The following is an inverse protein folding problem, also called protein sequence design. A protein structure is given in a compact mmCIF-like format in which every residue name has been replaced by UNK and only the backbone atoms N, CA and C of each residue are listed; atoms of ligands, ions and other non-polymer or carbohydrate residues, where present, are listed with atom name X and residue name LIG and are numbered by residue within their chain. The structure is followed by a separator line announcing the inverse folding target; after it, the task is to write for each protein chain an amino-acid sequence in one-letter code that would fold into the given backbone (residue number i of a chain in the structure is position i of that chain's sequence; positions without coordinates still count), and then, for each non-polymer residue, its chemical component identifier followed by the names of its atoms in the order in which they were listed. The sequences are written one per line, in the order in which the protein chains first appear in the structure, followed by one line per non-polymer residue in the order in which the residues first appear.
data_IF_115653557180
#
_entry.id   IF_115653557180
#
_cell.length_a   1.000
_cell.length_b   1.000
_cell.length_c   1.000
_cell.angle_alpha   90.00
_cell.angle_beta   90.00
_cell.angle_gamma   90.00
#
_symmetry.space_group_name_H-M   'P 1'
#
loop_
_entity.id
_entity.type
_entity.pdbx_description
1 polymer ?
#
# COMPACT_ATOMS: atom_id res chain seq x y z
N UNK A 1 4.53 8.62 -9.97
CA UNK A 1 3.63 9.87 -9.30
C UNK A 1 3.03 9.63 -8.07
N UNK A 2 2.15 8.46 -8.37
CA UNK A 2 1.41 7.79 -7.08
C UNK A 2 2.08 7.82 -5.72
N UNK A 3 2.89 6.65 -6.37
CA UNK A 3 3.77 6.31 -4.83
C UNK A 3 4.65 7.62 -4.25
N UNK A 4 4.90 8.29 -5.29
CA UNK A 4 6.14 9.41 -4.78
C UNK A 4 4.73 9.88 -3.81
N UNK A 5 3.95 10.17 -4.22
CA UNK A 5 2.72 11.09 -3.53
C UNK A 5 2.44 10.69 -2.15
N UNK A 6 2.15 8.85 -1.80
CA UNK A 6 2.54 7.93 -0.84
C UNK A 6 3.48 8.72 0.01
N UNK A 7 4.61 8.52 -0.94
CA UNK A 7 6.01 8.54 0.39
C UNK A 7 6.00 10.00 0.97
N UNK A 8 5.42 10.82 0.39
CA UNK A 8 5.79 12.34 0.43
C UNK A 8 4.48 12.70 1.56
N UNK A 9 3.34 11.78 1.96
CA UNK A 9 2.25 11.69 2.47
C UNK A 9 2.68 11.53 4.22
N UNK A 10 3.44 9.85 4.18
CA UNK A 10 4.29 9.32 5.09
C UNK A 10 5.56 10.42 5.63
N UNK A 11 6.08 10.87 5.22
CA UNK A 11 7.69 11.53 5.23
C UNK A 11 7.14 13.10 5.99
N UNK A 12 5.99 13.62 5.56
CA UNK A 12 4.79 14.65 6.92
C UNK A 12 4.95 14.23 8.14
N UNK A 13 5.29 12.60 8.37
CA UNK A 13 4.94 12.14 10.06
C UNK A 13 6.34 12.03 10.55
N UNK A 14 6.46 12.49 11.68
CA UNK A 14 7.74 13.09 12.18
C UNK A 14 8.30 11.29 12.87
N UNK A 15 9.34 11.58 12.48
CA UNK A 15 10.26 10.20 13.92
C UNK A 15 9.69 8.98 12.45
N UNK A 16 9.49 9.54 10.95
CA UNK A 16 9.24 8.05 10.38
C UNK A 16 10.56 8.64 8.73
N UNK A 17 10.89 7.63 8.88
CA UNK A 17 11.98 7.08 7.53
C UNK A 17 10.98 6.07 6.66
N UNK A 18 11.35 6.76 5.46
CA UNK A 18 10.51 6.51 4.11
C UNK A 18 11.20 5.69 3.37
N UNK A 19 10.88 4.71 3.06
CA UNK A 19 11.68 4.03 1.54
C UNK A 19 10.84 3.59 0.27
N UNK A 20 10.97 4.37 -0.82
CA UNK A 20 10.40 3.64 -2.13
C UNK A 20 11.00 3.23 -2.67
N UNK A 21 10.42 1.53 -2.97
CA UNK A 21 11.12 1.32 -4.13
C UNK A 21 10.32 0.73 -5.54
N UNK A 22 10.99 0.23 -6.42
CA UNK A 22 9.76 -0.43 -7.12
C UNK A 22 9.72 -1.77 -6.98
N UNK A 23 8.81 -2.10 -6.93
CA UNK A 23 8.70 -4.22 -7.03
C UNK A 23 9.59 -5.00 -7.29
N UNK A 24 10.38 -4.72 -8.23
CA UNK A 24 11.89 -5.89 -8.79
C UNK A 24 12.79 -5.90 -8.13
N UNK A 25 12.95 -4.59 -6.96
CA UNK A 25 14.14 -4.25 -6.47
C UNK A 25 13.41 -4.61 -4.28
N UNK A 26 12.53 -4.99 -4.28
CA UNK A 26 12.14 -4.92 -2.86
C UNK A 26 12.31 -6.40 -2.39
N UNK A 27 13.10 -6.11 -1.32
CA UNK A 27 13.38 -8.01 -0.80
C UNK A 27 12.70 -8.14 0.52
N UNK A 28 12.54 -9.45 1.00
CA UNK A 28 11.93 -10.19 2.08
C UNK A 28 12.79 -9.12 3.55
N UNK A 29 13.73 -8.64 3.41
CA UNK A 29 14.52 -7.62 4.47
C UNK A 29 13.73 -6.69 4.58
N UNK A 30 13.26 -5.72 3.40
CA UNK A 30 13.04 -4.78 3.79
C UNK A 30 11.42 -4.78 3.91
N UNK A 31 10.97 -5.95 4.02
CA UNK A 31 9.72 -6.53 4.40
C UNK A 31 9.80 -6.44 6.13
N UNK A 32 10.79 -7.49 6.59
CA UNK A 32 10.59 -7.63 7.64
C UNK A 32 11.15 -6.50 8.56
N UNK A 33 11.96 -5.73 7.98
CA UNK A 33 12.23 -4.26 8.87
C UNK A 33 11.50 -2.71 9.15
N UNK A 34 10.50 -3.33 8.20
CA UNK A 34 9.75 -2.14 8.09
C UNK A 34 8.30 -2.28 9.02
N UNK A 35 7.78 -0.93 9.68
CA UNK A 35 6.44 -0.93 10.38
C UNK A 35 5.80 -1.18 9.51
N UNK A 36 5.33 -0.03 8.52
CA UNK A 36 4.42 -0.14 7.65
C UNK A 36 4.83 -0.73 6.58
N UNK A 37 4.27 -1.25 5.47
CA UNK A 37 4.26 -1.67 4.12
C UNK A 37 2.88 -1.12 3.29
N UNK A 38 3.41 -0.54 2.12
CA UNK A 38 2.24 0.22 1.29
C UNK A 38 2.76 -0.16 -0.01
N UNK A 39 1.47 -1.04 -0.37
CA UNK A 39 1.49 -2.04 -1.79
C UNK A 39 1.11 -0.86 -3.19
N UNK A 40 1.53 -0.27 -4.36
CA UNK A 40 0.86 -0.07 -5.53
C UNK A 40 1.16 -0.67 -6.53
N UNK A 41 -0.48 -1.24 -7.59
CA UNK A 41 0.04 -1.86 -8.08
C UNK A 41 -0.98 -0.95 -9.55
N UNK A 42 -0.80 -1.42 -10.53
CA UNK A 42 -1.78 -0.55 -12.08
C UNK A 42 -2.79 -2.16 -11.73
N UNK A 43 -4.32 -1.72 -12.07
CA UNK A 43 -4.90 -2.76 -12.03
C UNK A 43 -5.05 -3.02 -13.49
N UNK A 44 -4.67 -4.48 -13.65
CA UNK A 44 -4.75 -5.83 -15.13
C UNK A 44 -5.62 -6.70 -14.54
N UNK A 45 -6.59 -7.29 -15.65
CA UNK A 45 -8.02 -7.65 -15.15
C UNK A 45 -8.50 -7.96 -14.07
N UNK A 46 -8.82 -6.53 -13.25
CA UNK A 46 -9.30 -6.54 -11.75
C UNK A 46 -8.27 -7.08 -10.74
N UNK A 47 -7.33 -7.05 -10.77
CA UNK A 47 -6.24 -7.73 -10.20
C UNK A 47 -4.52 -6.91 -9.89
N UNK A 48 -3.53 -7.21 -9.22
CA UNK A 48 -2.71 -6.90 -8.99
C UNK A 48 -1.90 -7.29 -10.02
N UNK A 49 -0.65 -6.30 -10.07
CA UNK A 49 0.34 -7.06 -11.26
C UNK A 49 0.80 -8.24 -11.02
N UNK A 50 1.28 -8.89 -12.44
CA UNK A 50 2.14 -10.24 -11.81
C UNK A 50 3.20 -10.28 -11.02
N UNK A 51 4.19 -8.89 -11.07
CA UNK A 51 5.31 -8.90 -10.28
C UNK A 51 4.91 -8.63 -8.13
N UNK A 52 3.48 -7.51 -8.54
CA UNK A 52 3.26 -7.63 -6.75
C UNK A 52 2.63 -9.24 -6.44
N UNK A 53 2.59 -9.61 -7.22
CA UNK A 53 1.78 -11.20 -6.67
C UNK A 53 2.99 -11.97 -6.54
N UNK A 54 4.05 -12.03 -8.00
CA UNK A 54 5.42 -12.78 -7.57
C UNK A 54 6.16 -12.35 -6.02
N UNK A 55 5.98 -11.37 -5.51
CA UNK A 55 6.65 -10.43 -4.60
C UNK A 55 6.03 -11.50 -3.01
N UNK A 56 4.80 -11.28 -3.03
CA UNK A 56 3.56 -12.04 -2.09
C UNK A 56 3.83 -13.56 -2.40
N UNK A 57 4.22 -13.53 -3.15
CA UNK A 57 4.44 -15.52 -3.66
C UNK A 57 5.87 -16.03 -2.86
N UNK A 58 6.42 -15.03 -2.71
CA UNK A 58 7.90 -15.12 -2.36
C UNK A 58 7.79 -14.84 -1.16
N UNK A 59 6.81 -14.27 -0.23
CA UNK A 59 6.92 -13.87 0.94
C UNK A 59 6.41 -14.54 1.84
N UNK A 60 5.80 -15.93 1.45
CA UNK A 60 5.81 -17.34 2.21
C UNK A 60 6.92 -17.32 3.05
N UNK A 61 8.05 -16.79 2.61
CA UNK A 61 9.15 -17.53 3.45
C UNK A 61 9.44 -16.77 4.87
N UNK A 62 8.66 -15.32 4.96
CA UNK A 62 8.53 -15.19 6.19
C UNK A 62 6.91 -15.02 6.47
N UNK A 63 5.95 -15.81 6.61
CA UNK A 63 4.79 -15.68 6.78
C UNK A 63 4.82 -16.02 8.48
N UNK A 64 3.93 -15.18 8.75
CA UNK A 64 3.68 -14.88 10.51
C UNK A 64 5.06 -13.62 10.81
N UNK A 65 6.24 -13.31 10.32
CA UNK A 65 6.65 -12.12 10.68
C UNK A 65 6.63 -10.89 10.92
N UNK A 66 5.11 -10.73 9.39
CA UNK A 66 4.85 -9.10 9.57
C UNK A 66 3.19 -9.20 10.22
N UNK A 67 2.73 -9.93 11.18
CA UNK A 67 1.59 -9.71 12.05
C UNK A 67 2.07 -8.13 12.87
N UNK A 68 0.84 -8.02 13.05
CA UNK A 68 0.99 -6.77 13.40
C UNK A 68 1.32 -5.51 12.78
N UNK A 69 2.43 -5.50 12.23
CA UNK A 69 2.14 -4.30 11.13
C UNK A 69 1.45 -3.93 10.24
N UNK A 70 1.41 -2.28 9.69
CA UNK A 70 0.35 -1.48 9.45
C UNK A 70 0.75 -1.98 7.60
N UNK A 71 -0.22 -2.59 6.87
CA UNK A 71 -0.81 -2.40 5.69
C UNK A 71 -1.53 -1.48 4.66
N UNK A 72 -0.97 -1.19 3.78
CA UNK A 72 -1.94 -0.33 3.17
C UNK A 72 -2.27 -0.49 1.06
N UNK A 73 -2.81 -0.10 0.58
CA UNK A 73 -2.99 -0.69 -1.14
C UNK A 73 -3.34 0.98 -1.54
N UNK A 74 -2.81 0.82 -2.91
CA UNK A 74 -2.98 2.03 -3.56
C UNK A 74 -3.45 1.52 -5.26
N UNK A 75 -3.62 1.87 -6.18
CA UNK A 75 -3.73 1.08 -7.73
C UNK A 75 -4.42 2.80 -8.12
N UNK A 76 -4.00 2.71 -10.00
CA UNK A 76 -4.17 2.97 -11.30
C UNK A 76 -5.13 2.05 -11.86
N UNK A 77 -6.47 2.31 -12.55
CA UNK A 77 -6.86 1.95 -13.76
C UNK A 77 -6.92 2.76 -15.08
N UNK A 78 -7.41 1.62 -16.02
CA UNK A 78 -7.47 2.66 -17.77
C UNK A 78 -8.56 3.20 -17.34
N UNK A 79 -10.23 3.04 -16.89
CA UNK A 79 -10.95 3.54 -16.94
C UNK A 79 -12.53 3.35 -15.45
N UNK A 80 -13.07 4.05 -15.33
CA UNK A 80 -14.12 3.98 -14.50
C UNK A 80 -14.90 2.40 -14.18
N UNK A 81 -14.56 1.67 -13.52
CA UNK A 81 -15.69 -0.14 -13.12
C UNK A 81 -15.27 -0.88 -13.45
N UNK A 82 -13.60 -0.34 -13.78
CA UNK A 82 -12.67 -1.32 -14.65
C UNK A 82 -11.57 -2.19 -13.80
N UNK A 83 -12.26 -2.62 -12.23
CA UNK A 83 -11.38 -3.30 -11.25
C UNK A 83 -10.19 -2.75 -10.39
N UNK A 84 -10.73 -1.16 -10.26
CA UNK A 84 -9.55 -0.83 -9.17
C UNK A 84 -9.74 -1.16 -7.86
N UNK A 85 -11.30 -1.30 -7.14
CA UNK A 85 -11.28 -1.82 -5.48
C UNK A 85 -11.24 -3.94 -5.56
N UNK A 86 -10.70 -4.05 -6.92
CA UNK A 86 -10.92 -5.81 -6.80
C UNK A 86 -9.28 -5.78 -6.62
N UNK A 87 -8.87 -4.85 -7.40
CA UNK A 87 -7.36 -5.17 -7.55
C UNK A 87 -6.49 -4.44 -5.76
N UNK A 88 -7.15 -3.53 -5.16
CA UNK A 88 -7.10 -2.81 -3.82
C UNK A 88 -7.14 -3.80 -2.89
N UNK A 89 -8.54 -4.81 -3.26
CA UNK A 89 -8.79 -5.77 -2.28
C UNK A 89 -8.07 -7.03 -2.39
N UNK A 90 -7.13 -7.48 -3.37
CA UNK A 90 -6.58 -8.44 -3.77
C UNK A 90 -5.12 -8.37 -3.35
N UNK A 91 -4.77 -6.85 -3.14
CA UNK A 91 -3.58 -6.55 -2.34
C UNK A 91 -4.12 -6.80 -0.71
N UNK A 92 -5.15 -6.66 -0.39
CA UNK A 92 -5.46 -5.93 1.23
C UNK A 92 -5.60 -7.55 1.72
N UNK A 93 -6.61 -8.33 0.80
CA UNK A 93 -5.95 -9.78 1.38
C UNK A 93 -5.27 -10.55 1.58
N UNK A 94 -3.97 -10.84 0.75
CA UNK A 94 -2.91 -10.48 0.98
C UNK A 94 -1.89 -10.52 2.05
N UNK A 95 -2.32 -8.62 2.28
CA UNK A 95 -1.92 -8.11 3.41
C UNK A 95 -2.43 -8.69 4.99
N UNK A 96 -4.08 -9.41 4.89
CA UNK A 96 -4.70 -9.60 5.75
C UNK A 96 -4.09 -11.14 6.12
N UNK A 97 -3.61 -12.11 5.49
CA UNK A 97 -3.13 -13.46 5.64
C UNK A 97 -1.93 -13.02 6.28
N UNK A 98 -0.86 -12.16 6.23
CA UNK A 98 0.49 -12.20 6.98
C UNK A 98 -0.24 -11.54 8.25
N UNK A 99 -1.44 -11.35 8.52
CA UNK A 99 -1.83 -10.62 10.26
C UNK A 99 -1.80 -9.47 10.52
N UNK A 100 -0.77 -8.52 8.55
CA UNK A 100 -1.63 -6.89 8.90
C UNK A 100 -2.17 -6.34 9.07
N UNK A 101 -2.12 -5.26 9.95
CA UNK A 101 -3.55 -4.04 10.15
C UNK A 101 -3.58 -3.06 8.90
N UNK A 102 -5.05 -3.32 8.59
CA UNK A 102 -5.57 -2.59 7.23
C UNK A 102 -6.31 -1.40 7.65
N UNK A 103 -6.14 -0.20 7.84
CA UNK A 103 -7.06 0.64 8.34
C UNK A 103 -7.76 0.99 7.12
N UNK A 104 -9.03 1.08 6.80
CA UNK A 104 -10.24 1.36 5.76
C UNK A 104 -10.69 3.03 5.73
N UNK A 105 -11.19 3.84 5.01
CA UNK A 105 -11.37 5.13 4.75
C UNK A 105 -13.06 5.26 4.65
N UNK A 106 -13.45 5.91 5.55
CA UNK A 106 -14.94 6.76 5.09
C UNK A 106 -15.58 6.91 4.33
N UNK A 107 -14.62 8.07 4.10
CA UNK A 107 -15.17 9.19 2.84
C UNK A 107 -14.11 8.38 1.53
N UNK A 108 -15.37 7.87 0.87
CA UNK A 108 -15.06 7.84 -0.83
C UNK A 108 -13.63 7.11 -0.56
N UNK A 109 -13.24 6.43 -1.73
CA UNK A 109 -12.40 5.50 -1.78
C UNK A 109 -11.46 4.25 -0.49
N UNK A 110 -12.76 3.68 0.24
CA UNK A 110 -12.87 3.11 0.89
C UNK A 110 -11.69 1.70 1.45
N UNK A 111 -11.26 1.38 0.39
CA UNK A 111 -10.15 0.38 0.20
C UNK A 111 -8.81 1.08 -0.02
N UNK A 112 -8.46 2.28 -0.30
CA UNK A 112 -7.04 2.82 -0.76
C UNK A 112 -6.96 3.67 -1.79
N UNK A 113 -5.95 4.77 -1.63
CA UNK A 113 -6.32 5.58 -3.01
C UNK A 113 -6.21 4.94 -4.50
N UNK A 114 -7.04 5.34 -5.43
CA UNK A 114 -7.19 4.70 -6.69
C UNK A 114 -7.20 5.90 -8.18
N UNK A 115 -6.30 6.01 -8.82
CA UNK A 115 -6.44 7.40 -10.11
C UNK A 115 -7.03 6.42 -11.18
N UNK A 116 -8.23 6.75 -12.17
CA UNK A 116 -8.59 6.61 -13.50
C UNK A 116 -7.52 7.50 -14.20
N UNK A 117 -6.69 6.72 -15.29
CA UNK A 117 -5.94 6.93 -16.05
C UNK A 117 -4.90 7.49 -15.65
N UNK A 118 -4.36 9.18 -15.93
CA UNK A 118 -3.41 9.80 -15.49
C UNK A 118 -3.92 10.65 -13.96
N UNK A 119 -3.20 10.18 -13.18
CA UNK A 119 -3.38 10.83 -11.91
C UNK A 119 -3.62 12.67 -12.00
N UNK A 120 -5.10 12.98 -11.11
CA UNK A 120 -5.09 13.82 -10.85
C UNK A 120 -4.63 14.64 -9.79
N UNK A 121 -4.76 16.16 -9.27
CA UNK A 121 -3.79 16.70 -8.20
C UNK A 121 -4.98 16.21 -6.72
N UNK A 122 -6.26 15.82 -7.59
CA UNK A 122 -7.13 15.25 -6.14
C UNK A 122 -6.64 13.57 -5.66
N UNK A 123 -6.44 12.93 -7.03
CA UNK A 123 -5.31 11.55 -6.61
C UNK A 123 -3.90 11.77 -5.96
N UNK A 124 -3.19 12.57 -6.07
CA UNK A 124 -2.04 12.84 -5.49
C UNK A 124 -2.29 13.08 -4.04
N UNK A 125 -3.79 13.77 -3.77
CA UNK A 125 -3.46 14.47 -2.73
C UNK A 125 -4.54 12.94 -1.71
N UNK A 126 -5.17 12.96 -2.28
CA UNK A 126 -5.80 11.44 -1.54
C UNK A 126 -4.38 10.00 -1.34
N UNK A 127 -3.52 10.31 -2.10
CA UNK A 127 -1.92 9.33 -1.96
C UNK A 127 -1.30 10.08 -0.61
N UNK A 128 -1.06 11.09 -0.61
CA UNK A 128 -0.52 12.11 0.61
C UNK A 128 -1.56 11.47 1.78
N UNK A 129 -2.39 11.73 1.48
CA UNK A 129 -3.88 10.93 2.98
C UNK A 129 -3.19 9.87 3.42
N UNK A 130 -3.15 8.67 2.08
CA UNK A 130 -3.10 7.17 2.48
C UNK A 130 -1.52 7.52 3.17
N UNK A 131 -0.72 7.44 2.37
CA UNK A 131 0.93 7.42 3.45
C UNK A 131 0.88 8.03 4.64
N UNK A 132 0.29 9.07 4.85
CA UNK A 132 0.03 10.08 6.15
C UNK A 132 -0.06 9.33 7.26
N UNK A 133 -1.85 8.84 6.88
CA UNK A 133 -2.44 7.88 7.45
C UNK A 133 -2.04 6.69 8.04
N UNK A 134 -1.24 5.45 6.84
CA UNK A 134 -0.50 4.48 8.06
C UNK A 134 0.76 5.26 8.20
N UNK A 135 1.25 5.56 8.39
CA UNK A 135 2.68 6.51 8.54
C UNK A 135 2.31 6.49 10.27
N UNK A 136 1.07 7.32 10.82
CA UNK A 136 0.88 7.49 11.89
C UNK A 136 0.19 6.49 12.45
N UNK A 137 0.02 5.69 12.11
CA UNK A 137 -0.68 4.43 12.74
C UNK A 137 0.05 3.45 13.16
N UNK A 138 1.09 3.57 12.74
CA UNK A 138 2.40 2.69 12.81
C UNK A 138 3.28 2.91 13.70
N UNK A 139 3.35 4.84 13.56
CA UNK A 139 4.04 5.00 14.88
C UNK A 139 3.02 5.08 16.26
N UNK A 140 1.81 4.86 15.85
CA UNK A 140 0.96 4.81 16.97
C UNK A 140 1.31 3.50 17.55
N UNK A 141 1.58 1.84 17.04
CA UNK A 141 1.26 0.92 17.32
C UNK A 141 3.11 0.99 18.10
N UNK A 142 4.09 1.47 16.96
CA UNK A 142 5.28 0.76 17.39
C UNK A 142 6.11 2.01 18.27
N UNK A 143 5.54 3.17 19.02
CA UNK A 143 5.66 3.56 20.03
C UNK A 143 6.12 2.84 21.40
N UNK A 144 7.71 2.82 21.00
CA UNK A 144 8.57 2.25 22.34
C UNK A 144 8.53 3.65 23.64
#
# INVERSE_FOLDING_TARGET
MMAQAVAKGAERVSQTEVTLKKVDHVTLEDMLSSHAIIIGSPTYYGLMSAKVKDLLDRSVKIHGKLEGKVGAAFTSSGGTASGAETTLLSIIEALLIHGMIVQGRHEGKHYGAAAVGKPTDKDRALCEELGRRTAELAKTIFRK
#
